data_IF_833226094456
#
_entry.id   IF_833226094456
#
_cell.length_a   1.000
_cell.length_b   1.000
_cell.length_c   1.000
_cell.angle_alpha   90.00
_cell.angle_beta   90.00
_cell.angle_gamma   90.00
#
_symmetry.space_group_name_H-M   'P 1'
#
loop_
_entity.id
_entity.type
_entity.pdbx_description
1 polymer ?
#
# COMPACT_ATOMS: atom_id res chain seq x y z
N UNK A 1 -15.73 -16.04 -16.20
CA UNK A 1 -14.37 -15.70 -17.34
C UNK A 1 -13.89 -14.58 -17.00
N UNK A 2 -14.81 -13.47 -16.67
CA UNK A 2 -14.60 -12.18 -16.05
C UNK A 2 -13.18 -12.01 -14.85
N UNK A 3 -12.89 -12.99 -13.98
CA UNK A 3 -12.09 -12.86 -12.99
C UNK A 3 -10.95 -13.58 -13.13
N UNK A 4 -10.48 -13.86 -14.84
CA UNK A 4 -9.28 -14.70 -14.95
C UNK A 4 -8.54 -12.72 -16.17
N UNK A 5 -9.38 -12.31 -16.32
CA UNK A 5 -8.89 -10.41 -16.75
C UNK A 5 -8.67 -9.91 -15.41
N UNK A 6 -8.93 -9.92 -14.18
CA UNK A 6 -8.47 -9.29 -13.06
C UNK A 6 -7.07 -10.01 -12.73
N UNK A 7 -6.76 -11.04 -12.85
CA UNK A 7 -5.24 -11.34 -12.17
C UNK A 7 -4.52 -11.43 -13.50
N UNK A 8 -5.30 -11.43 -14.72
CA UNK A 8 -3.96 -10.91 -15.91
C UNK A 8 -3.85 -9.28 -15.79
N UNK A 9 -4.80 -8.63 -15.10
CA UNK A 9 -4.74 -7.43 -15.24
C UNK A 9 -4.02 -6.88 -14.20
N UNK A 10 -3.70 -7.26 -13.19
CA UNK A 10 -3.51 -6.97 -12.25
C UNK A 10 -1.51 -7.20 -11.95
N UNK A 11 -1.50 -8.45 -12.92
CA UNK A 11 0.29 -8.87 -13.30
C UNK A 11 0.74 -7.34 -14.12
N UNK A 12 -0.30 -7.10 -15.30
CA UNK A 12 0.14 -6.47 -16.19
C UNK A 12 0.17 -4.72 -15.47
N UNK A 13 -0.65 -4.20 -14.89
CA UNK A 13 -0.19 -3.25 -14.25
C UNK A 13 1.08 -3.18 -13.15
N UNK A 14 1.32 -4.10 -12.33
CA UNK A 14 2.27 -4.50 -11.31
C UNK A 14 4.12 -4.35 -12.20
N UNK A 15 3.92 -4.79 -13.66
CA UNK A 15 4.65 -4.94 -14.69
C UNK A 15 4.81 -3.83 -15.02
N UNK A 16 3.53 -2.31 -14.91
CA UNK A 16 3.72 -1.40 -15.75
C UNK A 16 4.79 -0.75 -14.83
N UNK A 17 3.96 -1.12 -13.49
CA UNK A 17 4.75 0.33 -12.24
C UNK A 17 6.16 -0.15 -12.46
N UNK A 18 6.99 -1.16 -12.74
CA UNK A 18 7.84 -1.94 -12.43
C UNK A 18 8.68 -0.67 -13.89
N UNK A 19 7.78 -0.90 -15.03
CA UNK A 19 8.58 -0.06 -16.23
C UNK A 19 8.50 1.13 -16.55
N UNK A 20 7.36 1.64 -15.99
CA UNK A 20 7.14 2.85 -16.35
C UNK A 20 7.27 3.84 -15.00
N UNK A 21 7.10 3.19 -13.83
CA UNK A 21 7.11 4.18 -12.42
C UNK A 21 5.71 4.84 -12.43
N UNK A 22 5.61 5.87 -11.32
CA UNK A 22 4.64 7.01 -11.44
C UNK A 22 4.49 8.25 -12.83
N UNK A 23 3.40 8.02 -13.35
CA UNK A 23 3.87 9.59 -14.56
C UNK A 23 3.74 10.97 -13.99
N UNK A 24 4.94 11.63 -14.47
CA UNK A 24 5.67 12.43 -14.11
C UNK A 24 4.55 13.73 -13.98
N UNK A 25 3.30 14.01 -15.05
CA UNK A 25 2.39 14.84 -15.28
C UNK A 25 0.96 14.20 -15.15
N UNK A 26 -0.27 14.64 -14.80
CA UNK A 26 -1.73 14.16 -14.51
C UNK A 26 -1.25 12.66 -13.44
N UNK A 27 -0.79 12.29 -12.67
CA UNK A 27 -0.82 11.62 -12.16
C UNK A 27 -2.31 11.24 -11.46
N UNK A 28 -2.84 10.23 -11.15
CA UNK A 28 -4.49 9.88 -11.66
C UNK A 28 -4.54 10.62 -9.46
N UNK A 29 -4.33 9.82 -8.82
CA UNK A 29 -4.14 10.21 -7.13
C UNK A 29 -3.70 11.18 -6.98
N UNK A 30 -2.83 12.09 -7.56
CA UNK A 30 -2.58 14.03 -7.51
C UNK A 30 -3.81 14.43 -7.86
N UNK A 31 -4.88 14.07 -9.38
CA UNK A 31 -6.24 14.72 -9.55
C UNK A 31 -6.83 14.30 -8.54
N UNK A 32 -6.78 12.85 -8.01
CA UNK A 32 -7.64 13.10 -7.10
C UNK A 32 -8.07 13.73 -5.51
N UNK A 33 -6.44 13.64 -5.08
CA UNK A 33 -5.80 14.79 -4.35
C UNK A 33 -5.91 16.32 -4.14
N UNK A 34 -6.12 16.25 -5.66
CA UNK A 34 -6.35 18.38 -6.06
C UNK A 34 -8.08 18.41 -5.65
N UNK A 35 -9.12 17.46 -5.94
CA UNK A 35 -10.41 17.36 -6.08
C UNK A 35 -10.77 17.16 -4.65
N UNK A 36 -10.27 16.36 -3.62
CA UNK A 36 -10.06 16.17 -2.26
C UNK A 36 -10.01 17.62 -1.48
N UNK A 37 -8.40 18.25 -1.95
CA UNK A 37 -8.66 19.42 -1.08
C UNK A 37 -9.39 20.52 -1.62
N UNK A 38 -10.23 20.68 -3.06
CA UNK A 38 -10.94 21.59 -3.11
C UNK A 38 -12.33 21.65 -2.32
N UNK A 39 -12.64 20.37 -2.25
CA UNK A 39 -13.72 19.97 -1.65
C UNK A 39 -13.78 20.15 0.04
N UNK A 40 -12.68 19.80 0.69
CA UNK A 40 -12.26 19.77 2.02
C UNK A 40 -12.59 21.28 2.32
N UNK A 41 -11.76 22.44 1.57
CA UNK A 41 -11.89 24.22 1.49
C UNK A 41 -13.32 24.18 1.82
N UNK A 42 -14.24 23.58 1.06
CA UNK A 42 -15.69 24.02 0.90
C UNK A 42 -16.53 23.19 2.13
N UNK A 43 -15.81 21.89 2.62
CA UNK A 43 -16.96 20.99 3.46
C UNK A 43 -16.31 21.32 4.88
N UNK A 44 -14.80 21.65 5.02
CA UNK A 44 -14.20 22.12 6.28
C UNK A 44 -15.15 22.56 7.23
N UNK A 45 -15.28 21.77 8.61
CA UNK A 45 -15.77 22.54 9.76
C UNK A 45 -15.18 21.66 10.57
N UNK A 46 -14.63 21.83 11.83
CA UNK A 46 -14.00 21.49 13.07
C UNK A 46 -14.68 20.41 13.60
N UNK A 47 -14.92 19.43 12.95
CA UNK A 47 -16.40 18.76 13.60
C UNK A 47 -16.16 17.14 12.64
N UNK A 48 -16.58 15.70 13.11
CA UNK A 48 -16.86 14.68 12.81
C UNK A 48 -17.75 14.29 11.29
N UNK A 49 -18.64 15.02 11.72
CA UNK A 49 -19.98 14.81 10.59
C UNK A 49 -19.27 14.87 9.60
N UNK A 50 -19.36 16.19 8.85
CA UNK A 50 -18.60 17.43 7.58
C UNK A 50 -17.71 16.23 7.29
N UNK A 51 -16.59 15.80 7.99
CA UNK A 51 -15.57 15.16 8.03
C UNK A 51 -15.75 13.47 7.47
N UNK A 52 -16.70 13.19 8.08
CA UNK A 52 -17.20 11.72 7.52
C UNK A 52 -17.68 11.38 6.39
N UNK A 53 -18.69 12.25 5.78
CA UNK A 53 -19.28 13.00 4.75
C UNK A 53 -18.44 13.02 3.72
N UNK A 54 -17.33 14.28 3.70
CA UNK A 54 -16.04 14.07 2.68
C UNK A 54 -15.53 12.84 2.36
N UNK A 55 -15.18 12.23 3.76
CA UNK A 55 -14.17 10.56 3.76
C UNK A 55 -15.49 9.74 2.59
N UNK A 56 -16.57 9.70 3.29
CA UNK A 56 -17.65 8.86 2.47
C UNK A 56 -18.28 9.21 0.77
N UNK A 57 -18.11 10.70 0.98
CA UNK A 57 -18.47 11.15 -0.67
C UNK A 57 -16.72 10.20 -1.84
N UNK A 58 -15.85 10.66 -1.17
CA UNK A 58 -14.90 10.46 -2.29
C UNK A 58 -14.60 9.09 -2.42
N UNK A 59 -14.78 8.23 -1.21
CA UNK A 59 -14.22 7.29 -1.04
C UNK A 59 -15.38 5.98 -1.84
N UNK A 60 -16.57 6.55 -1.45
CA UNK A 60 -17.83 6.26 -2.05
C UNK A 60 -17.80 6.19 -3.76
N UNK A 61 -17.36 7.45 -3.97
CA UNK A 61 -17.58 7.90 -5.55
C UNK A 61 -16.55 7.55 -6.09
N UNK A 62 -15.15 6.63 -5.94
CA UNK A 62 -13.89 6.05 -6.33
C UNK A 62 -14.49 4.67 -6.31
N UNK A 63 -14.92 3.65 -5.26
CA UNK A 63 -15.26 2.66 -5.54
C UNK A 63 -16.59 2.24 -6.36
N UNK A 64 -17.23 3.06 -6.69
CA UNK A 64 -19.14 3.43 -7.33
C UNK A 64 -18.32 3.33 -8.62
N UNK A 65 -17.18 4.06 -8.93
CA UNK A 65 -16.91 4.75 -10.13
C UNK A 65 -15.71 3.27 -10.93
N UNK A 66 -15.30 2.47 -9.69
CA UNK A 66 -14.30 1.06 -10.50
C UNK A 66 -15.63 0.25 -10.37
N UNK A 67 -16.65 0.02 -9.69
CA UNK A 67 -18.00 -0.96 -9.59
C UNK A 67 -18.34 -0.55 -11.22
N UNK A 68 -18.54 0.51 -11.29
CA UNK A 68 -19.26 0.99 -13.09
C UNK A 68 -18.57 0.52 -13.83
N UNK A 69 -17.32 0.76 -14.07
CA UNK A 69 -16.31 0.11 -15.08
C UNK A 69 -16.15 -1.43 -15.23
N UNK A 70 -16.24 -2.41 -14.39
CA UNK A 70 -16.48 -3.52 -14.09
C UNK A 70 -17.45 -4.07 -14.39
N UNK A 71 -19.23 -3.22 -14.31
CA UNK A 71 -20.18 -3.21 -14.82
C UNK A 71 -20.65 -3.07 -16.02
N UNK A 72 -19.98 -2.33 -16.68
CA UNK A 72 -20.02 -1.87 -18.28
C UNK A 72 -18.79 -2.94 -18.95
N UNK A 73 -17.92 -3.29 -18.64
CA UNK A 73 -16.55 -4.47 -18.66
C UNK A 73 -18.14 -5.71 -19.14
N UNK A 74 -18.44 -6.29 -18.09
CA UNK A 74 -19.04 -7.68 -17.87
C UNK A 74 -20.42 -7.82 -19.14
N UNK A 75 -21.04 -6.16 -19.83
CA UNK A 75 -22.40 -6.26 -20.64
C UNK A 75 -21.54 -6.48 -21.77
N UNK A 76 -20.30 -6.62 -22.29
CA UNK A 76 -19.88 -7.26 -23.15
C UNK A 76 -19.66 -8.66 -23.27
N UNK A 77 -19.36 -9.10 -22.52
CA UNK A 77 -19.77 -10.62 -22.53
C UNK A 77 -18.30 -11.34 -23.04
N UNK A 78 -18.26 -12.42 -22.67
CA UNK A 78 -17.07 -13.64 -23.26
C UNK A 78 -15.63 -12.68 -23.45
N UNK A 79 -14.93 -12.74 -24.94
CA UNK A 79 -13.80 -11.90 -24.92
C UNK A 79 -13.74 -10.87 -24.12
N UNK A 80 -14.14 -10.28 -25.26
CA UNK A 80 -14.61 -9.01 -24.95
C UNK A 80 -14.41 -7.87 -23.59
N UNK A 81 -15.46 -9.04 -22.18
CA UNK A 81 -15.50 -8.49 -21.22
C UNK A 81 -14.25 -8.99 -20.79
N UNK A 82 -13.46 -9.86 -21.13
CA UNK A 82 -12.05 -10.53 -20.44
C UNK A 82 -11.03 -9.73 -20.68
N UNK A 83 -11.10 -9.27 -22.17
CA UNK A 83 -9.89 -8.34 -22.64
C UNK A 83 -10.22 -6.83 -21.70
N UNK A 84 -11.32 -6.74 -21.76
CA UNK A 84 -11.40 -5.02 -21.32
C UNK A 84 -11.40 -5.11 -19.69
N UNK A 85 -11.57 -5.86 -18.98
CA UNK A 85 -11.39 -5.89 -17.69
C UNK A 85 -10.00 -6.49 -17.36
N UNK A 86 -9.07 -7.03 -18.07
CA UNK A 86 -7.88 -7.11 -18.06
C UNK A 86 -7.17 -5.60 -18.62
N UNK A 87 -7.11 -4.89 -19.26
CA UNK A 87 -7.08 -3.58 -19.49
C UNK A 87 -7.47 -2.23 -18.54
N UNK A 88 -8.58 -2.65 -17.90
CA UNK A 88 -8.96 -1.93 -16.89
C UNK A 88 -8.62 -1.98 -15.56
N UNK A 89 -8.09 -3.34 -15.06
CA UNK A 89 -7.67 -3.40 -14.37
C UNK A 89 -6.37 -3.52 -13.92
N UNK A 90 -5.35 -2.93 -15.61
CA UNK A 90 -4.20 -2.88 -15.51
C UNK A 90 -3.83 -1.41 -15.03
N UNK A 91 -4.44 -0.67 -16.07
CA UNK A 91 -4.53 0.78 -15.80
C UNK A 91 -4.82 1.60 -14.66
N UNK A 92 -5.62 0.80 -13.62
CA UNK A 92 -6.46 0.77 -12.37
C UNK A 92 -5.32 0.69 -11.27
N UNK A 93 -4.40 -0.51 -11.58
CA UNK A 93 -3.45 -1.40 -10.55
C UNK A 93 -1.94 0.39 -11.09
N UNK A 94 -1.54 0.31 -11.62
CA UNK A 94 -0.65 0.77 -12.34
C UNK A 94 -0.85 2.16 -11.66
N UNK A 95 -2.16 3.15 -11.77
CA UNK A 95 -2.72 3.94 -11.45
C UNK A 95 -2.35 4.46 -9.96
N UNK A 96 -2.70 3.23 -8.96
CA UNK A 96 -2.49 3.43 -7.82
C UNK A 96 -1.71 2.89 -6.90
N UNK A 97 -1.01 1.95 -7.56
CA UNK A 97 0.84 1.57 -7.19
C UNK A 97 1.61 3.00 -7.43
N UNK A 98 2.25 2.94 -6.00
CA UNK A 98 3.93 3.51 -6.48
C UNK A 98 5.04 2.80 -5.69
N UNK A 99 4.97 1.45 -5.89
CA UNK A 99 6.56 0.84 -5.66
C UNK A 99 7.63 0.83 -5.89
N UNK A 100 7.78 1.50 -7.41
CA UNK A 100 8.63 1.79 -8.35
C UNK A 100 9.41 3.03 -7.74
N UNK A 101 8.48 4.14 -7.69
CA UNK A 101 8.93 5.69 -6.59
C UNK A 101 8.93 5.51 -5.93
N UNK A 102 8.66 5.14 -4.95
CA UNK A 102 8.99 4.25 -3.41
C UNK A 102 10.56 4.07 -3.28
N UNK A 103 10.59 2.79 -3.44
CA UNK A 103 12.36 2.50 -3.88
C UNK A 103 12.78 3.55 -4.69
N UNK A 104 12.69 4.12 -5.59
CA UNK A 104 14.15 4.99 -6.11
C UNK A 104 13.90 6.32 -5.20
N UNK A 105 12.89 6.86 -4.58
CA UNK A 105 13.27 8.01 -3.43
C UNK A 105 14.13 7.21 -2.75
N UNK A 106 13.91 6.09 -1.78
CA UNK A 106 14.59 5.53 -0.61
C UNK A 106 16.67 5.61 -1.51
N UNK A 107 16.21 4.78 -3.10
CA UNK A 107 18.07 4.69 -3.39
C UNK A 107 18.49 6.26 -3.65
N UNK A 108 17.85 6.94 -3.76
CA UNK A 108 17.97 8.21 -4.23
C UNK A 108 18.93 8.71 -2.49
N UNK A 109 18.02 8.80 -1.69
CA UNK A 109 18.45 8.94 -0.20
C UNK A 109 19.61 8.16 0.04
N UNK A 110 19.78 7.16 -0.19
CA UNK A 110 21.18 6.32 0.18
C UNK A 110 22.61 6.64 -0.71
N UNK A 111 21.78 7.01 -1.67
CA UNK A 111 22.87 7.90 -2.66
C UNK A 111 23.59 8.89 -2.15
N UNK A 112 22.76 9.63 -1.64
CA UNK A 112 23.20 11.38 -1.56
C UNK A 112 23.91 10.61 -0.29
N UNK A 113 23.06 10.24 0.88
CA UNK A 113 24.16 9.61 2.23
C UNK A 113 26.00 9.26 2.05
N UNK A 114 25.90 8.20 1.25
CA UNK A 114 26.97 7.22 0.49
C UNK A 114 27.79 8.42 0.18
N UNK A 115 27.49 9.29 -0.24
CA UNK A 115 28.10 10.49 -1.15
C UNK A 115 28.35 11.72 -0.24
N UNK A 116 27.74 11.68 1.16
CA UNK A 116 28.27 12.80 2.09
C UNK A 116 27.09 14.14 2.00
N UNK A 117 26.27 13.72 0.85
CA UNK A 117 25.71 15.30 0.29
C UNK A 117 24.48 15.11 0.86
N UNK A 118 24.45 15.79 2.66
CA UNK A 118 23.63 15.88 3.51
C UNK A 118 22.25 17.20 3.10
N UNK A 119 22.48 17.72 2.35
CA UNK A 119 21.48 18.86 1.75
C UNK A 119 20.70 18.36 0.77
N UNK A 120 21.45 17.58 -0.34
CA UNK A 120 20.60 16.44 -1.00
C UNK A 120 20.06 15.32 -0.68
N UNK A 121 20.11 14.57 0.57
CA UNK A 121 19.32 13.89 1.34
C UNK A 121 18.67 14.54 2.18
N UNK A 122 18.22 15.55 2.96
CA UNK A 122 17.49 16.45 3.33
C UNK A 122 16.25 16.32 2.56
N UNK A 123 16.31 17.22 1.56
CA UNK A 123 15.52 17.15 0.31
C UNK A 123 14.81 16.14 0.12
N UNK A 124 14.89 14.85 0.25
CA UNK A 124 14.30 13.83 0.06
C UNK A 124 13.29 13.41 1.46
N UNK A 125 13.82 13.62 2.39
CA UNK A 125 12.93 13.28 3.73
C UNK A 125 11.51 13.55 3.34
N UNK A 126 11.27 14.65 2.95
CA UNK A 126 9.47 15.22 2.98
C UNK A 126 8.99 14.26 1.68
N UNK A 127 9.90 13.74 0.76
CA UNK A 127 8.94 12.34 0.02
C UNK A 127 8.93 11.23 0.61
N UNK A 128 9.27 11.35 1.69
CA UNK A 128 9.44 9.92 2.57
C UNK A 128 8.48 10.19 3.91
N UNK A 129 8.80 10.73 4.57
CA UNK A 129 7.91 11.55 5.56
C UNK A 129 7.61 12.75 5.87
N UNK A 130 7.01 13.01 7.19
CA UNK A 130 6.54 14.27 7.70
C UNK A 130 7.60 14.94 8.74
N UNK A 131 8.87 14.04 9.14
CA UNK A 131 9.83 14.67 10.26
C UNK A 131 10.52 15.86 9.16
N UNK A 132 10.69 16.56 10.09
CA UNK A 132 11.22 17.72 10.00
C UNK A 132 13.23 17.38 9.43
N UNK A 133 13.60 17.32 8.24
CA UNK A 133 14.75 17.07 7.61
C UNK A 133 16.16 18.11 8.18
N UNK A 134 15.64 19.29 8.81
CA UNK A 134 16.76 19.89 9.24
C UNK A 134 17.47 19.19 10.44
N UNK A 135 16.61 19.06 11.26
CA UNK A 135 16.79 18.40 12.45
C UNK A 135 17.36 16.66 12.52
N UNK A 136 17.71 16.28 11.27
CA UNK A 136 18.19 14.77 11.00
C UNK A 136 19.66 15.15 10.87
N UNK A 137 20.28 14.27 11.18
CA UNK A 137 21.82 13.86 11.11
C UNK A 137 21.74 12.86 9.94
N UNK A 138 22.71 12.60 9.43
CA UNK A 138 22.66 11.16 8.50
C UNK A 138 22.02 9.89 8.91
N UNK A 139 22.47 9.55 10.36
CA UNK A 139 22.02 8.46 10.44
C UNK A 139 20.14 8.23 11.27
N UNK A 140 19.67 9.76 11.47
CA UNK A 140 18.29 9.97 11.78
C UNK A 140 17.92 9.83 10.55
N UNK A 141 18.32 10.19 9.30
CA UNK A 141 17.69 10.25 8.16
C UNK A 141 17.65 9.06 7.52
N UNK A 142 18.86 8.07 7.66
CA UNK A 142 18.90 6.55 7.45
C UNK A 142 17.78 5.75 8.34
N UNK A 143 17.51 6.28 9.54
CA UNK A 143 16.25 5.78 10.29
C UNK A 143 15.05 5.94 9.70
N UNK A 144 14.93 7.39 9.44
CA UNK A 144 13.78 7.74 8.90
C UNK A 144 13.57 7.23 7.29
N UNK A 145 14.28 7.04 6.85
CA UNK A 145 14.00 6.23 5.54
C UNK A 145 13.55 4.43 5.57
N UNK A 146 14.01 4.23 6.79
CA UNK A 146 13.93 3.13 6.97
C UNK A 146 13.01 2.17 7.20
N UNK A 147 12.22 3.74 8.24
CA UNK A 147 11.11 2.94 8.51
C UNK A 147 10.12 3.66 7.70
N UNK A 148 10.15 4.46 7.10
CA UNK A 148 9.63 4.63 6.03
C UNK A 148 9.17 4.04 4.59
N UNK A 149 10.51 3.20 4.32
CA UNK A 149 10.11 2.26 3.24
C UNK A 149 9.88 1.38 3.62
N UNK A 150 9.79 0.74 4.82
CA UNK A 150 8.88 -0.28 5.63
C UNK A 150 7.15 -0.18 5.13
N UNK A 151 7.24 0.78 5.99
CA UNK A 151 5.93 1.27 6.06
C UNK A 151 4.96 1.59 4.94
N UNK A 152 5.28 2.46 3.91
CA UNK A 152 5.13 2.73 2.84
C UNK A 152 4.96 1.56 2.12
N UNK A 153 5.85 0.54 1.99
CA UNK A 153 5.26 -0.82 0.76
C UNK A 153 4.48 -1.34 1.68
N UNK A 154 3.95 -1.24 2.69
CA UNK A 154 2.48 -1.82 2.88
C UNK A 154 1.48 -1.29 2.43
N UNK A 155 1.49 0.53 2.50
CA UNK A 155 0.73 1.16 1.72
C UNK A 155 0.89 1.24 0.22
N UNK A 156 1.87 1.69 -0.15
CA UNK A 156 2.03 1.59 -1.61
C UNK A 156 1.73 0.66 -2.67
N UNK A 157 1.85 -0.36 -2.46
CA UNK A 157 1.51 -1.63 -2.97
C UNK A 157 1.17 -2.95 -2.13
N UNK A 158 1.17 -3.32 -1.17
CA UNK A 158 0.56 -4.72 -0.48
C UNK A 158 -0.61 -3.91 -0.40
N UNK A 159 -1.02 -3.06 0.35
CA UNK A 159 -2.64 -2.94 0.76
C UNK A 159 -3.75 -2.44 -1.16
N UNK A 160 -3.16 -2.08 -1.60
CA UNK A 160 -3.84 -1.57 -3.21
C UNK A 160 -3.89 -3.01 -3.30
N UNK A 161 -2.72 -4.06 -3.54
CA UNK A 161 -3.10 -5.75 -4.32
C UNK A 161 -3.62 -6.18 -3.67
N UNK A 162 -3.66 -6.37 -2.07
CA UNK A 162 -4.50 -7.36 -1.71
C UNK A 162 -6.48 -6.93 -1.84
N UNK A 163 -6.32 -5.79 -1.56
CA UNK A 163 -8.18 -5.59 -2.16
C UNK A 163 -8.31 -5.31 -3.23
N UNK A 164 -7.15 -5.26 -4.52
CA UNK A 164 -7.27 -5.78 -5.42
C UNK A 164 -7.74 -6.65 -5.96
N UNK A 165 -7.07 -7.93 -5.46
CA UNK A 165 -7.28 -9.18 -5.61
C UNK A 165 -8.33 -9.84 -4.68
N UNK A 166 -9.09 -9.18 -4.07
CA UNK A 166 -10.24 -9.51 -3.37
C UNK A 166 -11.58 -8.62 -4.17
N UNK A 167 -11.80 -7.38 -4.05
CA UNK A 167 -12.67 -6.67 -4.22
C UNK A 167 -12.62 -6.18 -6.35
N UNK A 168 -11.49 -6.53 -6.81
CA UNK A 168 -10.69 -5.91 -8.12
C UNK A 168 -10.73 -4.41 -8.04
N UNK A 169 -10.99 -3.80 -9.09
CA UNK A 169 -10.99 -2.28 -9.97
C UNK A 169 -11.49 -1.41 -8.33
N UNK A 170 -13.00 -1.84 -8.15
CA UNK A 170 -13.32 -1.09 -6.94
C UNK A 170 -12.65 -1.31 -5.22
N UNK A 171 -12.01 -2.29 -5.18
CA UNK A 171 -10.79 -2.19 -3.94
C UNK A 171 -9.95 -1.29 -4.31
N UNK A 172 -8.87 -1.48 -5.50
CA UNK A 172 -7.63 -0.77 -6.02
C UNK A 172 -7.94 0.67 -5.83
N UNK A 173 -9.15 1.26 -6.53
CA UNK A 173 -9.49 2.75 -5.91
C UNK A 173 -10.12 2.59 -4.54
N UNK A 174 -10.71 2.46 -4.41
CA UNK A 174 -11.31 2.24 -2.88
C UNK A 174 -9.84 2.87 -1.76
N UNK A 175 -9.17 1.45 -2.13
CA UNK A 175 -8.25 1.73 -1.15
C UNK A 175 -7.15 2.99 -1.19
N UNK A 176 -6.70 3.02 -2.31
CA UNK A 176 -5.89 4.40 -2.44
C UNK A 176 -6.21 5.56 -2.09
N UNK A 177 -8.02 5.44 -2.25
CA UNK A 177 -8.69 6.94 -1.96
C UNK A 177 -8.50 6.86 -0.23
N UNK A 178 -8.99 6.00 0.19
CA UNK A 178 -8.59 5.97 1.68
C UNK A 178 -7.05 6.28 2.53
N UNK A 179 -6.25 5.45 1.40
CA UNK A 179 -5.14 6.04 1.95
C UNK A 179 -4.31 7.33 1.80
N UNK A 180 -4.84 8.20 0.58
CA UNK A 180 -4.40 9.29 0.06
C UNK A 180 -5.35 10.09 1.06
N UNK A 181 -6.42 9.85 1.03
CA UNK A 181 -7.11 10.98 2.31
C UNK A 181 -7.00 11.11 3.87
N UNK A 182 -6.22 9.97 4.30
CA UNK A 182 -5.76 9.33 5.38
C UNK A 182 -4.31 10.80 5.48
N UNK A 183 -3.56 10.49 4.44
CA UNK A 183 -2.57 11.46 4.74
C UNK A 183 -2.69 12.83 4.02
N UNK A 184 -3.61 13.45 3.81
CA UNK A 184 -4.45 14.20 3.36
C UNK A 184 -4.57 15.14 4.68
N UNK A 185 -5.34 14.50 5.34
CA UNK A 185 -6.33 14.84 6.45
C UNK A 185 -6.69 14.20 7.59
N UNK A 186 -5.98 12.84 7.96
CA UNK A 186 -6.05 12.13 8.45
C UNK A 186 -4.81 12.23 9.79
N UNK A 187 -3.82 12.87 9.11
CA UNK A 187 -2.65 13.30 10.18
C UNK A 187 -3.38 13.95 10.78
N UNK A 188 -2.58 13.75 12.12
CA UNK A 188 -2.69 14.12 13.68
C UNK A 188 -2.36 16.06 13.89
N UNK A 189 -3.59 16.85 12.78
CA UNK A 189 -2.75 18.32 12.62
C UNK A 189 -4.02 18.83 13.81
N UNK A 190 -3.62 20.36 14.70
CA UNK A 190 -5.13 20.77 15.04
C UNK A 190 -5.90 21.07 14.39
N UNK A 191 -6.11 21.46 13.33
CA UNK A 191 -6.76 22.04 11.82
C UNK A 191 -7.76 20.25 12.10
N UNK A 192 -7.06 19.23 11.56
CA UNK A 192 -7.86 18.27 11.36
C UNK A 192 -8.42 16.99 12.25
N UNK A 193 -7.77 17.35 13.22
CA UNK A 193 -7.64 16.47 14.49
C UNK A 193 -9.65 15.69 14.72
N UNK A 194 -10.45 16.71 14.46
CA UNK A 194 -12.30 16.45 14.19
C UNK A 194 -12.76 15.69 12.38
N UNK A 195 -12.32 16.29 11.81
CA UNK A 195 -12.41 16.51 10.48
C UNK A 195 -11.84 15.25 9.35
N UNK A 196 -10.69 14.92 10.30
CA UNK A 196 -9.86 13.74 9.39
C UNK A 196 -10.21 12.41 10.19
N UNK A 197 -11.03 12.68 11.56
CA UNK A 197 -11.07 11.36 12.00
C UNK A 197 -11.79 10.33 11.89
N UNK A 198 -12.30 10.25 10.51
CA UNK A 198 -13.44 9.57 9.83
C UNK A 198 -12.36 8.75 8.67
N UNK A 199 -11.27 9.66 7.86
CA UNK A 199 -10.56 8.66 7.06
C UNK A 199 -8.94 8.34 7.92
N UNK A 200 -9.03 8.87 8.90
CA UNK A 200 -7.63 7.73 9.58
C UNK A 200 -8.77 6.55 10.09
N UNK A 201 -9.66 6.65 10.64
CA UNK A 201 -10.28 5.23 11.48
C UNK A 201 -10.66 4.67 10.20
N UNK A 202 -11.23 4.91 8.74
CA UNK A 202 -11.04 3.79 7.57
C UNK A 202 -9.70 3.30 7.13
N UNK A 203 -8.50 4.09 7.40
CA UNK A 203 -7.53 3.40 7.07
C UNK A 203 -6.75 2.85 7.81
N UNK A 204 -6.62 2.82 9.16
CA UNK A 204 -6.96 1.85 10.28
C UNK A 204 -7.12 0.62 10.21
N UNK A 205 -8.80 0.89 9.67
CA UNK A 205 -9.63 -0.45 9.47
C UNK A 205 -9.28 -1.55 8.12
N UNK A 206 -8.91 -0.64 6.75
CA UNK A 206 -8.49 -1.20 5.32
C UNK A 206 -7.16 -1.50 5.49
N UNK A 207 -6.09 -0.91 6.10
CA UNK A 207 -5.29 -1.75 6.70
C UNK A 207 -4.58 -2.66 7.75
N UNK A 208 -5.71 -2.98 8.39
CA UNK A 208 -5.36 -4.33 8.99
C UNK A 208 -5.13 -5.45 8.43
N UNK A 209 -6.07 -6.26 7.47
CA UNK A 209 -5.23 -7.00 6.90
C UNK A 209 -3.97 -7.02 6.24
N UNK A 210 -4.06 -6.04 5.34
CA UNK A 210 -2.65 -5.76 4.23
C UNK A 210 -1.31 -5.69 5.18
N UNK A 211 -1.65 -4.63 5.84
CA UNK A 211 -0.20 -5.28 7.34
C UNK A 211 -0.16 -6.06 7.73
N UNK A 212 -0.59 -6.65 8.02
CA UNK A 212 -0.20 -8.86 8.48
C UNK A 212 0.00 -9.08 7.33
N UNK A 213 -0.32 -9.26 5.85
CA UNK A 213 0.17 -10.11 4.59
C UNK A 213 1.72 -9.06 4.45
N UNK A 214 1.96 -7.78 4.50
CA UNK A 214 3.13 -7.44 4.70
C UNK A 214 3.97 -8.13 5.99
N UNK A 215 3.97 -8.15 6.77
CA UNK A 215 4.46 -8.93 8.23
C UNK A 215 5.08 -10.23 7.88
N UNK A 216 3.97 -10.86 7.09
CA UNK A 216 4.01 -12.33 7.14
C UNK A 216 5.30 -12.83 5.70
N UNK A 217 4.91 -11.50 4.85
CA UNK A 217 5.47 -11.77 3.25
C UNK A 217 7.31 -11.31 4.11
N UNK A 218 7.26 -9.94 4.71
CA UNK A 218 8.84 -9.48 5.25
C UNK A 218 9.17 -11.24 5.83
N UNK A 219 8.97 -11.60 6.85
CA UNK A 219 9.11 -12.96 7.52
C UNK A 219 9.62 -13.91 6.74
N UNK A 220 8.53 -13.69 5.65
CA UNK A 220 9.18 -15.58 4.48
C UNK A 220 10.46 -14.72 3.90
N UNK A 221 10.52 -13.78 3.19
CA UNK A 221 11.74 -12.89 2.70
C UNK A 221 13.10 -12.62 3.40
N UNK A 222 13.10 -12.79 4.26
CA UNK A 222 13.77 -12.44 5.57
C UNK A 222 15.36 -13.09 5.35
N UNK A 223 15.43 -14.35 5.10
CA UNK A 223 16.77 -14.56 4.44
C UNK A 223 17.23 -14.14 3.47
N UNK A 224 16.64 -13.82 2.05
CA UNK A 224 17.33 -13.31 0.81
C UNK A 224 17.70 -11.84 1.44
N UNK A 225 17.58 -11.06 2.55
CA UNK A 225 18.56 -10.11 2.88
C UNK A 225 19.57 -10.48 3.75
N UNK A 226 19.34 -11.77 3.56
CA UNK A 226 20.70 -11.88 5.24
C UNK A 226 19.97 -11.66 6.63
N UNK A 227 18.86 -11.80 6.54
CA UNK A 227 18.15 -12.37 8.02
C UNK A 227 17.39 -13.58 8.11
N UNK A 228 16.91 -13.46 9.79
CA UNK A 228 16.20 -15.04 10.19
C UNK A 228 14.69 -14.89 10.30
N UNK A 229 14.06 -15.33 9.77
CA UNK A 229 12.53 -15.03 9.65
C UNK A 229 11.84 -15.58 11.39
N UNK A 230 12.59 -16.61 11.98
CA UNK A 230 12.46 -16.76 13.66
C UNK A 230 12.64 -15.31 13.83
N UNK A 231 13.50 -14.82 13.61
CA UNK A 231 13.86 -13.20 14.29
C UNK A 231 12.98 -12.12 13.51
N UNK A 232 12.36 -12.16 12.51
CA UNK A 232 11.68 -11.26 11.98
C UNK A 232 10.20 -11.60 12.64
N UNK A 233 9.74 -12.69 13.09
CA UNK A 233 8.51 -13.35 13.71
C UNK A 233 8.29 -13.02 14.99
N UNK A 234 9.90 -13.38 15.79
CA UNK A 234 9.69 -13.33 17.62
C UNK A 234 9.94 -11.24 17.80
N UNK A 235 10.50 -10.56 16.54
CA UNK A 235 10.24 -9.38 16.68
C UNK A 235 9.01 -8.61 17.15
N UNK A 236 8.18 -9.01 15.26
CA UNK A 236 6.84 -8.72 15.08
C UNK A 236 5.93 -9.10 16.93
N UNK A 237 6.38 -10.36 16.68
CA UNK A 237 5.33 -10.80 18.14
C UNK A 237 5.60 -9.83 19.24
N UNK A 238 7.17 -10.03 19.74
CA UNK A 238 7.45 -8.68 20.73
C UNK A 238 6.58 -7.41 20.83
N UNK A 239 7.26 -6.80 19.67
CA UNK A 239 7.33 -5.51 19.71
C UNK A 239 5.97 -4.53 19.38
N UNK A 240 5.67 -5.32 17.71
CA UNK A 240 4.93 -4.63 17.44
C UNK A 240 3.24 -3.74 18.02
N UNK A 241 2.55 -4.45 18.97
CA UNK A 241 1.92 -4.12 20.13
C UNK A 241 2.25 -2.70 20.42
N UNK A 242 3.75 -2.48 21.02
CA UNK A 242 4.04 -1.18 21.68
C UNK A 242 3.44 -0.24 20.47
N UNK A 243 3.25 -0.31 19.41
CA UNK A 243 3.17 1.02 18.07
C UNK A 243 2.27 1.25 18.14
N UNK A 244 1.81 2.85 18.14
CA UNK A 244 0.76 3.63 18.16
C UNK A 244 0.00 3.24 17.05
N UNK A 245 -0.02 3.35 16.29
CA UNK A 245 -0.53 2.30 14.65
C UNK A 245 -0.35 0.65 14.49
N UNK A 246 -1.79 0.29 14.55
CA UNK A 246 -2.09 -1.24 14.77
C UNK A 246 -1.68 -1.86 13.37
N UNK A 247 -1.05 -0.84 12.50
CA UNK A 247 -0.87 -1.09 10.89
C UNK A 247 0.40 -1.36 11.01
N UNK A 248 1.44 0.08 11.47
CA UNK A 248 2.65 0.10 11.20
C UNK A 248 3.67 -0.74 12.09
N UNK A 249 3.09 -1.17 13.00
CA UNK A 249 3.92 -1.93 14.53
C UNK A 249 3.94 -3.38 13.52
N UNK A 250 2.72 -4.22 12.92
CA UNK A 250 3.53 -5.51 12.70
C UNK A 250 4.41 -5.12 11.04
N UNK A 251 4.70 -4.06 10.62
CA UNK A 251 5.24 -4.17 8.96
C UNK A 251 6.52 -3.54 9.96
N UNK A 252 6.74 -2.11 10.76
CA UNK A 252 7.76 -1.90 11.09
C UNK A 252 8.82 -3.04 11.72
N UNK A 253 7.99 -3.56 13.12
CA UNK A 253 8.81 -4.85 13.84
C UNK A 253 9.27 -5.67 13.20
N UNK A 254 8.61 -6.43 11.96
CA UNK A 254 8.93 -7.15 11.25
C UNK A 254 10.18 -6.86 10.29
N UNK A 255 9.62 -6.18 9.63
CA UNK A 255 11.19 -5.44 8.81
C UNK A 255 12.73 -4.95 9.91
N UNK A 256 12.31 -4.76 11.21
CA UNK A 256 13.51 -4.49 12.16
C UNK A 256 14.24 -5.90 12.48
N UNK A 257 13.04 -6.99 12.84
CA UNK A 257 13.70 -8.21 13.22
C UNK A 257 14.42 -8.90 11.98
N UNK A 258 13.86 -9.09 10.56
CA UNK A 258 14.00 -9.17 9.12
C UNK A 258 15.64 -8.35 8.66
N UNK A 259 15.62 -7.44 9.22
CA UNK A 259 17.17 -6.81 8.81
C UNK A 259 18.25 -6.35 10.05
N UNK A 260 17.65 -7.37 11.33
CA UNK A 260 18.87 -6.82 12.36
C UNK A 260 18.63 -5.84 12.92
N UNK A 261 18.03 -4.43 12.61
CA UNK A 261 17.62 -3.28 12.91
C UNK A 261 17.13 -3.45 14.07
N UNK A 262 16.90 -1.96 15.03
CA UNK A 262 16.21 -1.11 15.87
C UNK A 262 15.76 0.09 15.59
N UNK A 263 14.81 0.09 14.70
CA UNK A 263 13.59 1.23 14.91
C UNK A 263 12.65 1.89 15.92
N UNK A 264 12.27 2.64 15.73
CA UNK A 264 11.82 3.86 17.06
C UNK A 264 12.72 4.74 17.88
N UNK A 265 12.19 5.16 18.69
CA UNK A 265 13.15 5.63 20.04
C UNK A 265 12.32 7.22 19.15
N UNK A 266 13.22 8.32 19.91
CA UNK A 266 13.15 9.65 20.05
C UNK A 266 13.14 9.73 18.27
N UNK A 267 11.75 10.60 17.96
CA UNK A 267 11.21 11.31 16.54
C UNK A 267 11.38 12.35 16.75
N UNK A 268 11.66 13.42 15.80
CA UNK A 268 11.22 14.98 15.87
C UNK A 268 10.57 15.18 14.93
N UNK A 269 9.42 15.79 15.07
CA UNK A 269 8.55 16.16 13.82
C UNK A 269 8.13 17.96 14.14
N UNK A 270 7.32 18.40 13.06
CA UNK A 270 7.55 20.33 13.50
C UNK A 270 6.38 20.61 14.61
N UNK A 271 5.68 19.15 14.67
CA UNK A 271 4.48 19.63 16.03
C UNK A 271 5.45 19.40 17.58
N UNK A 272 6.10 18.33 17.14
CA UNK A 272 6.89 17.81 18.74
C UNK A 272 8.14 16.91 18.83
N UNK A 273 8.59 16.41 19.11
CA UNK A 273 9.21 15.16 19.69
C UNK A 273 8.38 13.93 20.61
N UNK A 274 8.07 12.68 19.43
CA UNK A 274 7.28 11.75 20.11
C UNK A 274 8.25 10.89 20.23
N UNK A 275 8.53 10.32 21.21
CA UNK A 275 8.98 9.16 21.88
C UNK A 275 8.68 7.77 21.17
N UNK A 276 9.00 6.96 20.33
CA UNK A 276 8.51 5.53 19.73
C UNK A 276 8.39 4.76 20.27
N UNK A 277 8.09 3.58 20.61
CA UNK A 277 8.97 1.98 20.93
C UNK A 277 9.96 2.10 19.95
N UNK A 278 11.06 1.08 20.86
CA UNK A 278 11.92 0.59 20.35
C UNK A 278 11.08 -0.71 19.58
N UNK A 279 11.54 -0.82 18.40
CA UNK A 279 11.23 -2.11 17.46
C UNK A 279 12.37 -2.84 17.40
N UNK A 280 12.80 -3.86 17.73
CA UNK A 280 13.85 -4.90 17.48
C UNK A 280 15.07 -4.78 18.19
N UNK A 281 15.88 -5.56 18.39
CA UNK A 281 17.07 -5.90 19.05
C UNK A 281 18.48 -5.36 18.36
N UNK A 282 18.24 -4.69 17.18
CA UNK A 282 19.84 -4.69 16.71
C UNK A 282 20.17 -3.17 17.07
N UNK A 283 21.18 -3.12 15.71
CA UNK A 283 21.31 -1.64 15.74
C UNK A 283 20.81 -0.75 15.23
N UNK A 284 20.81 0.33 15.35
CA UNK A 284 19.93 1.45 15.12
C UNK A 284 20.33 1.44 13.69
N UNK A 285 19.55 1.89 12.44
CA UNK A 285 19.72 2.07 11.21
C UNK A 285 21.03 3.13 10.84
N UNK A 286 21.96 2.67 10.06
CA UNK A 286 23.08 3.56 9.72
C UNK A 286 22.88 3.16 7.89
N UNK A 287 23.66 4.27 7.25
CA UNK A 287 23.32 4.51 5.35
C UNK A 287 23.22 3.46 5.05
N UNK A 288 24.36 2.49 5.27
CA UNK A 288 24.63 1.39 4.22
C UNK A 288 23.36 0.28 4.22
N UNK A 289 22.20 0.37 5.65
CA UNK A 289 21.31 -0.19 5.92
C UNK A 289 20.13 -0.18 4.67
N UNK A 290 20.10 1.38 4.59
CA UNK A 290 18.92 1.76 3.46
C UNK A 290 19.11 0.84 1.91
N UNK A 291 20.09 0.29 1.80
CA UNK A 291 20.11 -0.49 0.53
C UNK A 291 19.79 -2.14 0.81
N UNK A 292 19.62 -1.94 2.17
CA UNK A 292 19.21 -3.79 2.81
C UNK A 292 17.66 -3.66 2.87
N UNK A 293 17.23 -2.15 3.03
CA UNK A 293 15.85 -2.19 3.27
C UNK A 293 15.09 -2.05 1.78
N UNK A 294 15.51 -1.23 1.06
CA UNK A 294 15.50 -0.93 -0.48
C UNK A 294 15.07 -2.32 -1.09
N UNK A 295 15.62 -3.38 -0.90
CA UNK A 295 15.74 -4.52 -1.56
C UNK A 295 14.64 -5.37 -0.51
N UNK A 296 14.80 -5.57 0.54
CA UNK A 296 13.21 -5.72 1.70
C UNK A 296 12.30 -5.50 0.63
N UNK A 297 12.36 -4.40 0.74
CA UNK A 297 11.12 -3.20 0.00
C UNK A 297 10.49 -4.08 -1.22
N UNK A 298 11.26 -4.20 -2.04
CA UNK A 298 11.68 -5.02 -3.81
C UNK A 298 10.96 -6.13 -3.51
N UNK A 299 11.55 -7.48 -2.49
CA UNK A 299 10.77 -8.32 -2.62
C UNK A 299 9.64 -8.30 -1.96
N UNK A 300 9.04 -7.64 -1.07
CA UNK A 300 7.82 -7.76 -0.35
C UNK A 300 7.34 -7.32 -1.17
N UNK A 301 7.33 -5.96 -2.33
CA UNK A 301 6.58 -6.17 -3.29
C UNK A 301 6.02 -6.86 -4.33
N UNK A 302 7.32 -7.79 -4.57
CA UNK A 302 7.11 -8.54 -5.77
C UNK A 302 6.40 -10.23 -5.22
N UNK A 303 6.78 -10.41 -3.74
CA UNK A 303 6.07 -11.40 -3.60
C UNK A 303 4.75 -11.19 -3.12
N UNK A 304 4.01 -9.97 -2.80
CA UNK A 304 2.72 -9.61 -2.09
C UNK A 304 2.09 -9.00 -3.91
N UNK A 305 2.78 -9.04 -5.10
CA UNK A 305 2.26 -9.12 -6.35
C UNK A 305 2.12 -10.32 -7.00
N UNK A 306 2.69 -11.25 -6.98
CA UNK A 306 2.83 -12.86 -7.13
C UNK A 306 1.41 -13.04 -5.82
N UNK A 307 1.36 -13.01 -5.34
CA UNK A 307 0.02 -13.43 -4.08
C UNK A 307 -1.00 -12.74 -4.20
N UNK A 308 -1.03 -11.88 -5.08
CA UNK A 308 -2.58 -10.95 -5.33
C UNK A 308 -2.59 -11.29 -6.64
N UNK A 309 -2.16 -11.88 -7.68
CA UNK A 309 -2.21 -12.22 -8.88
C UNK A 309 -2.54 -14.12 -8.64
N UNK A 310 -2.03 -14.91 -7.76
CA UNK A 310 -2.57 -15.94 -7.71
C UNK A 310 -4.02 -16.10 -6.73
N UNK A 311 -3.64 -15.18 -5.87
CA UNK A 311 -5.44 -15.39 -4.98
C UNK A 311 -6.59 -14.67 -6.55
N UNK A 312 -6.32 -14.02 -7.00
CA UNK A 312 -7.49 -13.60 -7.87
C UNK A 312 -7.25 -14.60 -9.10
N UNK A 313 -6.38 -14.95 -9.21
CA UNK A 313 -6.60 -16.83 -10.49
C UNK A 313 -7.42 -17.77 -9.89
N UNK A 314 -7.21 -17.77 -8.55
CA UNK A 314 -7.93 -18.72 -7.44
C UNK A 314 -9.85 -18.51 -7.47
N UNK A 315 -9.91 -17.23 -7.04
CA UNK A 315 -10.58 -16.54 -6.88
C UNK A 315 -11.75 -16.88 -8.20
N UNK A 316 -10.70 -16.54 -9.40
CA UNK A 316 -11.90 -17.18 -11.03
C UNK A 316 -11.99 -18.30 -11.07
N UNK A 317 -11.59 -19.05 -10.55
CA UNK A 317 -11.83 -20.61 -10.91
C UNK A 317 -12.87 -20.98 -10.00
N UNK A 318 -13.55 -20.37 -8.85
CA UNK A 318 -14.55 -20.88 -8.26
C UNK A 318 -16.10 -20.12 -8.57
N UNK A 319 -15.79 -18.97 -9.70
CA UNK A 319 -17.06 -18.41 -10.02
C UNK A 319 -16.99 -18.92 -11.65
N UNK A 320 -17.04 -20.37 -11.73
CA UNK A 320 -17.29 -21.03 -12.90
C UNK A 320 -18.15 -21.88 -12.14
N UNK A 321 -19.59 -22.05 -12.69
CA UNK A 321 -20.26 -23.07 -12.63
C UNK A 321 -20.32 -24.03 -13.43
N UNK A 322 -20.01 -25.20 -12.82
CA UNK A 322 -19.63 -26.86 -13.13
C UNK A 322 -20.90 -27.13 -13.64
N UNK A 323 -20.57 -26.97 -15.36
CA UNK A 323 -21.74 -27.15 -16.17
C UNK A 323 -21.97 -28.62 -16.44
N UNK A 324 -21.65 -29.51 -15.33
CA UNK A 324 -21.66 -31.05 -15.34
C UNK A 324 -22.98 -31.42 -15.04
N UNK A 325 -24.03 -31.32 -15.16
CA UNK A 325 -25.44 -32.12 -14.87
C UNK A 325 -26.55 -32.43 -15.91
N UNK A 326 -26.98 -31.47 -16.97
CA UNK A 326 -27.94 -31.78 -18.44
C UNK A 326 -27.39 -32.86 -19.19
N UNK A 327 -27.09 -34.07 -19.36
CA UNK A 327 -26.62 -35.01 -20.41
C UNK A 327 -27.01 -36.12 -19.89
N UNK A 328 -28.05 -36.66 -19.46
CA UNK A 328 -28.81 -37.57 -19.48
C UNK A 328 -30.06 -37.83 -19.00
N UNK A 329 -31.44 -37.40 -19.63
CA UNK A 329 -32.98 -37.88 -19.73
C UNK A 329 -33.06 -37.31 -20.75
N UNK A 330 -33.58 -38.54 -22.17
CA UNK A 330 -34.40 -37.99 -23.08
C UNK A 330 -34.20 -38.92 -24.17
N UNK A 331 -34.30 -39.96 -24.35
CA UNK A 331 -34.58 -40.49 -25.56
C UNK A 331 -35.08 -42.11 -24.81
N UNK A 332 -36.18 -41.89 -24.84
CA UNK A 332 -36.82 -43.22 -25.07
C UNK A 332 -37.01 -43.50 -26.28
N UNK A 333 -36.84 -44.85 -27.39
CA UNK A 333 -37.31 -44.95 -28.66
C UNK A 333 -39.06 -45.27 -27.89
N UNK A 334 -39.17 -44.34 -28.78
CA UNK A 334 -41.08 -44.78 -29.56
C UNK A 334 -40.64 -45.40 -31.02
N UNK A 335 -41.20 -46.49 -31.08
CA UNK A 335 -41.52 -47.51 -32.71
C UNK A 335 -40.85 -48.27 -32.76
#
# INVERSE_FOLDING_TARGET
MGTRGRATGLAAGIVADALLGDPRRGHPVAGFGAVAARLERRLYRDAVGPGAAYTALLVGGTVAAGALAEAVARRTGGRRETVLRAGLTAVATWAVLGGTSLVGEGATLAASLDAGDLDAARARIPHLCARDPDLLDADGMARAGAESLAENTSDAVVGPLVWGAVAGIPGLLGYRAVNTLDAMVGYRSARHARFGWASARLDDLVNLAPARVTAVVTVAVAPLVGGSPATALRTWRRDAAGHPSPNAGPVEASAAGALGLRLGGPTVYAHGTEDRPSLGDGHPPRVADLHRVARLSRLVAGTAGLLAVATAAVLARRDVPTRSARVYRGRSPSG
#
